data_IF_135213446954
#
_entry.id   IF_135213446954
#
_cell.length_a   1.000
_cell.length_b   1.000
_cell.length_c   1.000
_cell.angle_alpha   90.00
_cell.angle_beta   90.00
_cell.angle_gamma   90.00
#
_symmetry.space_group_name_H-M   'P 1'
#
loop_
_entity.id
_entity.type
_entity.pdbx_description
1 polymer ?
#
# COMPACT_ATOMS: atom_id res chain seq x y z
N UNK A 1 13.98 8.49 4.59
CA UNK A 1 13.79 7.17 5.22
C UNK A 1 12.09 6.48 5.16
N UNK A 2 11.42 7.23 5.93
CA UNK A 2 10.00 7.05 5.95
C UNK A 2 8.97 6.67 4.87
N UNK A 3 9.36 7.12 3.38
CA UNK A 3 8.90 6.82 2.17
C UNK A 3 9.32 4.95 1.82
N UNK A 4 10.32 4.74 2.40
CA UNK A 4 10.93 3.19 1.55
C UNK A 4 10.19 2.31 2.39
N UNK A 5 10.22 2.93 4.22
CA UNK A 5 9.43 1.77 5.47
C UNK A 5 7.83 1.94 4.41
N UNK A 6 7.45 2.94 4.56
CA UNK A 6 5.72 2.69 3.59
C UNK A 6 5.88 2.00 2.63
N UNK A 7 6.43 2.22 1.33
CA UNK A 7 6.57 1.24 0.51
C UNK A 7 6.66 -0.31 0.81
N UNK A 8 7.70 -1.11 1.58
CA UNK A 8 7.79 -2.12 2.35
C UNK A 8 6.49 -2.41 2.66
N UNK A 9 6.01 -1.61 3.91
CA UNK A 9 4.60 -2.00 4.39
C UNK A 9 3.75 -2.08 3.48
N UNK A 10 3.60 -1.47 2.62
CA UNK A 10 2.68 -1.45 1.27
C UNK A 10 2.64 -3.05 0.71
N UNK A 11 3.91 -3.29 0.12
CA UNK A 11 4.25 -4.62 -0.59
C UNK A 11 3.96 -5.38 0.25
N UNK A 12 4.42 -5.70 1.46
CA UNK A 12 3.48 -6.78 2.22
C UNK A 12 2.03 -6.89 2.32
N UNK A 13 1.73 -6.07 2.68
CA UNK A 13 0.18 -6.18 2.59
C UNK A 13 -0.76 -6.44 1.42
N UNK A 14 -0.51 -6.12 0.43
CA UNK A 14 -0.28 -6.34 -1.54
C UNK A 14 -0.08 -8.28 -1.25
N UNK A 15 0.75 -8.47 -0.91
CA UNK A 15 1.44 -9.70 -0.64
C UNK A 15 0.36 -10.59 0.10
N UNK A 16 0.21 -10.60 1.53
CA UNK A 16 -1.06 -10.70 2.20
C UNK A 16 -2.45 -10.72 1.60
N UNK A 17 -2.86 -10.00 1.53
CA UNK A 17 -4.24 -8.99 1.23
C UNK A 17 -4.13 -9.08 -0.55
N UNK A 18 -4.18 -9.86 -1.57
CA UNK A 18 -4.73 -9.85 -3.17
C UNK A 18 -5.67 -8.93 -3.01
N UNK A 19 -5.65 -7.93 -4.40
CA UNK A 19 -6.52 -6.82 -4.54
C UNK A 19 -6.99 -5.44 -3.66
N UNK A 20 -6.11 -4.83 -3.13
CA UNK A 20 -5.61 -3.80 -2.54
C UNK A 20 -5.73 -2.93 -3.14
N UNK A 21 -6.40 -1.92 -3.27
CA UNK A 21 -6.60 -0.68 -3.50
C UNK A 21 -5.76 0.94 -2.59
N UNK A 22 -5.58 1.55 -3.90
CA UNK A 22 -5.52 3.54 -2.61
C UNK A 22 -6.48 3.21 -1.80
N UNK A 23 -7.74 3.24 -1.92
CA UNK A 23 -8.74 3.43 -0.93
C UNK A 23 -8.61 2.47 0.33
N UNK A 24 -7.99 1.03 0.05
CA UNK A 24 -7.86 0.34 0.91
C UNK A 24 -6.89 0.98 1.75
N UNK A 25 -5.57 1.21 1.52
CA UNK A 25 -4.55 1.79 2.40
C UNK A 25 -4.78 3.17 2.72
N UNK A 26 -5.78 3.99 2.04
CA UNK A 26 -6.37 4.83 3.16
C UNK A 26 -6.70 4.96 4.44
N UNK A 27 -7.45 3.92 4.67
CA UNK A 27 -8.43 3.28 6.11
C UNK A 27 -7.49 2.67 6.72
N UNK A 28 -6.44 1.65 5.99
CA UNK A 28 -5.15 1.25 6.58
C UNK A 28 -4.23 1.55 7.41
N UNK A 29 -3.75 2.49 7.00
CA UNK A 29 -3.08 4.03 7.62
C UNK A 29 -3.61 5.04 7.92
N UNK A 30 -4.73 5.23 8.28
CA UNK A 30 -5.77 6.49 8.66
C UNK A 30 -5.18 6.20 10.58
N UNK A 31 -5.72 7.37 11.22
CA UNK A 31 -5.18 7.18 12.69
C UNK A 31 -6.88 8.14 13.03
N UNK A 32 -6.76 8.52 14.10
CA UNK A 32 -7.78 8.77 14.71
C UNK A 32 -7.05 10.27 15.35
N UNK A 33 -7.79 11.28 14.36
CA UNK A 33 -7.90 12.60 14.28
C UNK A 33 -8.19 13.52 15.54
N UNK A 34 -6.97 13.80 16.51
CA UNK A 34 -7.68 15.09 17.47
C UNK A 34 -7.92 15.89 16.75
N UNK A 35 -8.71 16.79 17.26
CA UNK A 35 -9.51 18.17 17.35
C UNK A 35 -9.88 18.82 18.46
N UNK A 36 -9.05 19.09 19.18
CA UNK A 36 -8.65 20.37 20.04
C UNK A 36 -9.83 19.67 21.03
N UNK A 37 -10.51 20.61 21.08
CA UNK A 37 -11.95 20.18 22.46
C UNK A 37 -13.23 19.43 22.02
N UNK A 38 -13.41 18.87 21.10
CA UNK A 38 -14.30 18.42 20.37
C UNK A 38 -13.42 16.58 20.07
N UNK A 39 -14.64 15.95 20.31
CA UNK A 39 -14.37 14.33 20.58
C UNK A 39 -13.84 13.97 19.22
N UNK A 40 -12.99 12.76 19.07
CA UNK A 40 -11.91 12.38 18.36
C UNK A 40 -12.97 11.94 17.28
N UNK A 41 -12.12 11.93 15.92
CA UNK A 41 -13.05 10.84 14.72
C UNK A 41 -11.86 10.52 13.88
N UNK A 42 -12.04 8.92 13.61
CA UNK A 42 -10.88 8.80 12.24
C UNK A 42 -11.35 9.34 11.55
N UNK A 43 -9.41 9.60 10.57
CA UNK A 43 -9.30 9.96 9.80
C UNK A 43 -8.38 9.32 8.66
N UNK A 44 -8.99 9.47 7.11
CA UNK A 44 -8.24 8.52 6.31
C UNK A 44 -6.77 9.31 5.72
N UNK A 45 -6.17 8.35 5.39
CA UNK A 45 -4.53 9.25 5.48
C UNK A 45 -4.44 9.43 3.63
N UNK A 46 -3.63 10.24 3.52
CA UNK A 46 -3.44 11.16 2.14
C UNK A 46 -3.31 10.42 1.29
N UNK A 47 -4.13 10.14 0.24
CA UNK A 47 -4.30 9.31 -1.02
C UNK A 47 -3.10 9.91 -2.07
N UNK A 48 -2.60 10.93 -2.05
CA UNK A 48 -1.43 11.29 -2.95
C UNK A 48 -0.35 10.17 -2.61
N UNK A 49 0.09 9.75 -1.30
CA UNK A 49 1.40 9.35 -1.00
C UNK A 49 0.94 7.88 -1.54
N UNK A 50 0.26 7.18 -1.21
CA UNK A 50 -0.15 5.93 -1.38
C UNK A 50 -0.13 5.96 -2.65
N UNK A 51 -0.92 6.62 -3.54
CA UNK A 51 -1.20 6.03 -5.26
C UNK A 51 0.22 6.69 -5.75
N UNK A 52 1.56 7.30 -5.12
CA UNK A 52 2.42 7.40 -5.61
C UNK A 52 3.31 6.22 -5.53
N UNK A 53 3.50 5.77 -4.11
CA UNK A 53 4.66 4.27 -3.92
C UNK A 53 3.44 3.40 -4.59
N UNK A 54 2.45 3.37 -5.01
CA UNK A 54 2.01 2.22 -5.61
C UNK A 54 1.97 2.39 -7.05
N UNK A 55 2.05 3.73 -7.87
CA UNK A 55 2.74 4.15 -9.39
C UNK A 55 4.45 3.28 -9.09
N UNK A 56 5.06 3.65 -8.57
CA UNK A 56 6.41 3.55 -8.42
C UNK A 56 7.02 2.01 -8.43
N UNK A 57 6.23 1.22 -7.55
CA UNK A 57 6.08 0.14 -7.44
C UNK A 57 5.61 -0.64 -8.62
N UNK A 58 4.79 -0.04 -9.24
CA UNK A 58 4.19 -0.66 -10.61
C UNK A 58 5.44 -0.15 -11.74
N UNK A 59 5.99 0.58 -11.91
CA UNK A 59 7.50 1.15 -12.71
C UNK A 59 8.36 0.18 -12.54
N UNK A 60 8.25 -0.26 -10.79
CA UNK A 60 9.38 -1.13 -10.90
C UNK A 60 9.40 -2.50 -11.32
N UNK A 61 8.12 -3.07 -11.43
CA UNK A 61 7.70 -4.80 -12.12
C UNK A 61 7.19 -5.58 -10.63
N UNK A 62 7.27 -4.99 -9.60
CA UNK A 62 7.10 -5.76 -8.17
C UNK A 62 5.35 -5.63 -7.64
N UNK A 63 4.33 -4.94 -8.38
CA UNK A 63 2.87 -4.98 -8.50
C UNK A 63 3.26 -4.63 -9.48
N UNK A 64 1.05 -5.38 -9.78
CA UNK A 64 0.84 -5.18 -11.20
C UNK A 64 -0.60 -5.17 -10.62
N UNK A 65 -1.75 -4.19 -11.56
CA UNK A 65 -3.17 -3.94 -11.68
C UNK A 65 -3.95 -5.40 -11.75
N UNK A 66 -4.79 -5.71 -11.00
CA UNK A 66 -5.77 -6.83 -11.50
C UNK A 66 -6.48 -6.16 -12.62
N UNK A 67 -7.25 -7.49 -13.09
CA UNK A 67 -8.19 -6.60 -14.40
C UNK A 67 -9.67 -6.99 -13.64
N UNK A 68 -10.09 -7.79 -12.07
CA UNK A 68 -10.94 -7.11 -11.18
C UNK A 68 -10.93 -5.89 -10.18
N UNK A 69 -9.81 -5.30 -10.76
CA UNK A 69 -9.47 -4.46 -9.72
C UNK A 69 -8.44 -4.70 -8.61
N UNK A 70 -7.75 -3.25 -8.30
CA UNK A 70 -6.72 -3.09 -7.25
C UNK A 70 -5.19 -3.72 -7.63
N UNK A 71 -4.47 -4.05 -6.98
CA UNK A 71 -3.20 -4.71 -7.21
C UNK A 71 -2.81 -5.81 -6.76
N UNK A 72 -1.89 -6.53 -7.30
CA UNK A 72 -1.27 -8.00 -6.93
C UNK A 72 -0.20 -7.75 -7.15
N UNK A 73 0.81 -8.41 -6.55
CA UNK A 73 2.16 -8.46 -6.38
C UNK A 73 2.81 -9.94 -7.79
N UNK A 74 3.28 -8.89 -8.42
CA UNK A 74 3.54 -10.25 -9.51
C UNK A 74 4.15 -11.34 -9.57
N UNK A 75 4.03 -12.15 -10.33
CA UNK A 75 4.78 -13.74 -10.31
C UNK A 75 6.14 -13.53 -10.26
N UNK A 76 6.94 -12.43 -10.81
CA UNK A 76 8.46 -12.26 -11.21
C UNK A 76 8.96 -11.99 -9.59
N UNK A 77 8.10 -11.03 -8.96
CA UNK A 77 8.62 -10.92 -7.46
C UNK A 77 8.19 -12.02 -6.68
N UNK A 78 7.29 -12.55 -6.54
CA UNK A 78 7.29 -13.70 -5.46
C UNK A 78 8.19 -14.76 -5.87
N UNK A 79 8.56 -14.63 -7.06
CA UNK A 79 9.83 -15.75 -7.19
C UNK A 79 11.45 -15.44 -7.13
N UNK A 80 11.49 -14.16 -7.12
CA UNK A 80 12.42 -13.05 -6.86
C UNK A 80 13.08 -13.40 -5.19
N UNK A 81 12.44 -13.43 -4.63
CA UNK A 81 12.72 -14.02 -2.76
C UNK A 81 13.02 -15.39 -2.60
N UNK A 82 12.70 -16.38 -3.81
CA UNK A 82 13.17 -17.59 -4.04
C UNK A 82 14.16 -18.02 -4.56
N UNK A 83 15.01 -17.18 -5.10
CA UNK A 83 16.24 -17.23 -5.62
C UNK A 83 17.16 -16.61 -4.16
N UNK A 84 16.82 -15.76 -3.34
CA UNK A 84 17.93 -15.06 -2.40
C UNK A 84 17.98 -16.57 -1.12
N UNK A 85 17.26 -17.66 -1.14
CA UNK A 85 17.53 -18.43 -0.28
C UNK A 85 18.44 -19.44 -0.45
#
# INVERSE_FOLDING_TARGET
DWLYVRTASMVRKVYIRKGMGVGAFKKVYGSQQRRGTCTKHFSKSSGKIARYCLQQLEEMGLVEQNEEGGRVITKAAAEAEEQEE
#
